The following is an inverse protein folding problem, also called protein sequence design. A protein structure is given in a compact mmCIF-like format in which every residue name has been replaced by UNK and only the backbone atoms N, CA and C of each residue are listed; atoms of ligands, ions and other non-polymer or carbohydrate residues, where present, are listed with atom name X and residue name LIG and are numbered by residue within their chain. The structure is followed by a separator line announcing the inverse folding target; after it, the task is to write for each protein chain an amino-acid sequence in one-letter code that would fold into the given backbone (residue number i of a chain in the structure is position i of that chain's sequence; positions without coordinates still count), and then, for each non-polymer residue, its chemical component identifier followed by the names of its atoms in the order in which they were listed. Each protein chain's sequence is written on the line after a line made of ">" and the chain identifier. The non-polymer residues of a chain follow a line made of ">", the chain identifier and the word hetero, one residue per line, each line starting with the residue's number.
data_IF_040974903582
#
_entry.id   IF_040974903582
#
_cell.length_a   1.000
_cell.length_b   1.000
_cell.length_c   1.000
_cell.angle_alpha   90.00
_cell.angle_beta   90.00
_cell.angle_gamma   90.00
#
_symmetry.space_group_name_H-M   'P 1'
#
loop_
_entity.id
_entity.type
_entity.pdbx_description
1 polymer ?
#
# COMPACT_ATOMS: atom_id res chain seq x y z
N UNK A 1 35.78 -18.01 15.08
CA UNK A 1 35.80 -19.77 14.79
C UNK A 1 34.80 -20.04 13.64
N UNK A 2 35.30 -20.61 12.85
CA UNK A 2 33.87 -21.32 11.34
C UNK A 2 32.87 -22.02 11.55
N UNK A 3 32.18 -22.38 10.46
CA UNK A 3 31.28 -22.86 10.75
C UNK A 3 31.16 -24.64 10.88
N UNK A 4 29.56 -24.91 11.32
CA UNK A 4 29.13 -25.98 10.86
C UNK A 4 27.44 -25.87 10.75
N UNK A 5 26.92 -25.36 9.91
CA UNK A 5 25.14 -25.86 9.74
C UNK A 5 25.41 -26.87 8.60
N UNK A 6 25.01 -28.07 9.23
CA UNK A 6 24.22 -29.16 8.24
C UNK A 6 23.59 -28.51 6.70
N UNK A 7 24.07 -28.70 5.17
CA UNK A 7 22.96 -28.51 4.65
C UNK A 7 22.02 -29.82 4.11
N UNK A 8 20.79 -29.66 4.61
CA UNK A 8 20.00 -30.76 3.81
C UNK A 8 18.86 -29.95 2.83
N UNK A 9 19.62 -30.11 1.50
CA UNK A 9 19.05 -30.03 0.16
C UNK A 9 17.27 -30.70 -0.07
N UNK A 10 16.32 -29.67 0.51
CA UNK A 10 14.82 -30.39 -0.01
C UNK A 10 14.08 -28.79 -0.43
N UNK A 11 13.47 -29.16 -2.02
CA UNK A 11 13.39 -27.69 -2.50
C UNK A 11 11.70 -27.02 -1.49
N UNK A 12 12.04 -26.00 -1.04
CA UNK A 12 10.21 -25.72 -0.06
C UNK A 12 10.88 -24.52 0.55
N UNK A 13 9.76 -23.18 0.66
CA UNK A 13 9.83 -22.29 0.84
C UNK A 13 10.50 -22.29 2.94
N UNK A 14 11.36 -22.03 3.28
CA UNK A 14 12.13 -22.26 4.46
C UNK A 14 11.86 -20.68 4.60
N UNK A 15 11.04 -20.37 6.18
CA UNK A 15 11.03 -19.67 7.23
C UNK A 15 11.79 -20.04 7.97
N UNK A 16 12.54 -18.69 8.49
CA UNK A 16 13.65 -18.75 9.90
C UNK A 16 12.86 -18.29 10.87
N UNK A 17 12.89 -19.39 11.98
CA UNK A 17 12.29 -19.02 13.65
C UNK A 17 13.40 -18.92 14.23
N UNK A 18 13.90 -17.60 14.69
CA UNK A 18 14.68 -16.77 15.05
C UNK A 18 14.64 -17.09 16.53
N UNK A 19 14.81 -18.15 17.41
CA UNK A 19 15.15 -18.03 18.38
C UNK A 19 16.17 -17.33 19.18
N UNK A 20 15.84 -16.00 19.74
CA UNK A 20 16.95 -14.94 20.69
C UNK A 20 16.18 -15.42 22.33
N UNK A 21 17.19 -15.78 22.79
CA UNK A 21 16.61 -15.95 24.31
C UNK A 21 17.56 -14.00 24.85
N UNK A 22 16.66 -13.11 24.90
CA UNK A 22 16.93 -12.22 25.93
C UNK A 22 15.43 -11.40 26.29
N UNK A 23 14.74 -11.67 26.68
CA UNK A 23 13.46 -10.96 27.00
C UNK A 23 13.76 -9.68 28.02
N UNK A 24 14.19 -8.59 27.08
CA UNK A 24 14.17 -6.97 27.01
C UNK A 24 12.32 -6.49 27.45
N UNK A 25 12.32 -6.30 29.20
CA UNK A 25 11.14 -5.21 29.22
C UNK A 25 11.10 -3.95 28.48
N UNK A 26 10.94 -3.93 27.30
CA UNK A 26 11.07 -2.33 26.84
C UNK A 26 9.58 -1.76 27.21
N UNK A 27 9.34 -0.80 28.47
CA UNK A 27 8.40 0.04 29.07
C UNK A 27 8.25 0.68 27.68
N UNK A 28 6.88 0.85 26.81
CA UNK A 28 6.37 1.09 25.34
C UNK A 28 6.11 2.64 26.13
N UNK A 29 6.59 3.74 25.82
CA UNK A 29 5.94 5.41 25.30
C UNK A 29 5.97 5.46 24.17
N UNK A 30 4.55 5.84 23.90
CA UNK A 30 4.07 5.77 22.77
C UNK A 30 4.65 7.71 22.60
N UNK A 31 6.05 7.78 21.84
CA UNK A 31 6.51 9.08 22.12
C UNK A 31 5.77 10.13 20.85
N UNK A 32 4.37 10.21 21.63
CA UNK A 32 4.08 11.81 20.91
C UNK A 32 4.87 13.38 21.90
N UNK A 33 5.93 13.17 21.22
CA UNK A 33 6.16 14.65 20.98
C UNK A 33 6.16 15.76 20.42
N UNK A 34 5.00 16.41 20.85
CA UNK A 34 4.35 17.85 20.41
C UNK A 34 5.37 18.90 20.93
N UNK A 35 6.62 18.70 20.93
CA UNK A 35 7.60 19.88 20.77
C UNK A 35 8.77 19.72 19.54
N UNK A 36 8.07 21.03 18.90
CA UNK A 36 8.82 21.24 17.51
C UNK A 36 10.32 21.19 17.59
N UNK A 37 11.01 20.69 18.42
CA UNK A 37 12.42 20.71 18.69
C UNK A 37 12.87 19.73 19.49
N UNK A 38 13.52 18.57 19.88
CA UNK A 38 13.66 17.71 20.73
C UNK A 38 15.69 18.66 21.04
N UNK A 39 15.59 18.31 21.95
CA UNK A 39 16.87 18.92 22.89
C UNK A 39 17.85 17.88 22.53
N UNK A 40 19.24 18.48 22.63
CA UNK A 40 20.58 17.78 22.87
C UNK A 40 20.54 16.75 23.90
N UNK A 41 20.08 16.95 25.07
CA UNK A 41 20.40 15.22 25.67
C UNK A 41 19.30 14.62 25.25
N UNK A 42 18.27 14.17 24.58
CA UNK A 42 17.35 13.30 24.45
C UNK A 42 18.17 12.83 23.00
N UNK A 43 18.98 12.94 22.37
CA UNK A 43 19.36 12.70 21.45
C UNK A 43 20.75 11.82 21.72
N UNK A 44 21.43 12.44 23.27
CA UNK A 44 22.67 11.58 23.78
C UNK A 44 21.80 10.32 24.43
N UNK A 45 20.56 10.76 25.09
CA UNK A 45 19.78 9.41 25.41
C UNK A 45 19.02 8.22 24.26
N UNK A 46 18.22 8.66 23.29
CA UNK A 46 17.28 7.77 22.46
C UNK A 46 18.71 7.47 21.04
N UNK A 47 19.48 7.99 20.77
CA UNK A 47 20.74 7.74 19.51
C UNK A 47 20.86 6.45 19.68
N UNK A 48 21.55 6.12 20.88
CA UNK A 48 22.13 4.50 21.15
C UNK A 48 20.70 3.29 20.70
N UNK A 49 19.85 4.11 20.85
CA UNK A 49 18.65 2.96 21.08
C UNK A 49 18.58 2.74 19.69
N UNK A 50 18.23 3.70 18.99
CA UNK A 50 18.34 3.48 17.39
C UNK A 50 19.06 2.80 16.37
N UNK A 51 20.30 2.81 17.19
CA UNK A 51 21.60 2.44 15.94
C UNK A 51 21.20 0.62 16.48
N UNK A 52 20.63 0.60 18.03
CA UNK A 52 20.43 -0.79 18.39
C UNK A 52 19.79 -1.18 17.53
N UNK A 53 18.27 -0.70 17.23
CA UNK A 53 17.39 -1.31 16.68
C UNK A 53 17.43 -1.70 15.21
N UNK A 54 18.84 -0.54 14.30
CA UNK A 54 19.13 -0.18 13.13
C UNK A 54 19.60 -1.86 12.66
N UNK A 55 20.30 -1.97 13.77
CA UNK A 55 20.66 -3.44 13.52
C UNK A 55 20.18 -4.76 14.00
N UNK A 56 19.17 -4.66 14.71
CA UNK A 56 18.09 -6.03 14.74
C UNK A 56 17.09 -5.97 13.89
N UNK A 57 17.01 -4.74 13.01
CA UNK A 57 15.94 -4.63 11.97
C UNK A 57 16.74 -4.75 10.58
N UNK A 58 17.79 -4.42 10.68
CA UNK A 58 18.50 -4.79 9.07
C UNK A 58 18.04 -5.49 8.00
N UNK A 59 17.35 -6.42 8.03
CA UNK A 59 16.55 -7.47 6.90
C UNK A 59 15.26 -7.30 7.36
N UNK A 60 14.29 -6.19 7.79
CA UNK A 60 12.99 -6.90 8.19
C UNK A 60 12.64 -4.93 7.43
N UNK A 61 11.45 -5.23 6.64
CA UNK A 61 10.74 -3.99 6.08
C UNK A 61 9.29 -4.27 6.43
N UNK A 62 8.75 -2.66 6.53
CA UNK A 62 7.71 -2.69 6.87
C UNK A 62 6.49 -2.38 5.90
N UNK A 63 5.74 -3.17 5.23
CA UNK A 63 5.77 -2.68 3.51
C UNK A 63 3.82 -2.96 3.70
N UNK A 64 3.53 -1.78 3.60
CA UNK A 64 1.65 -2.15 3.45
C UNK A 64 1.54 -2.73 4.34
N UNK A 65 1.52 -2.67 5.67
CA UNK A 65 0.78 -3.13 7.02
C UNK A 65 1.46 -4.41 7.64
N UNK A 66 2.36 -4.93 6.35
CA UNK A 66 3.45 -6.17 6.79
C UNK A 66 4.85 -5.94 7.11
N UNK A 67 5.46 -6.89 8.26
CA UNK A 67 6.62 -6.84 7.72
C UNK A 67 7.27 -7.76 7.08
N UNK A 68 7.90 -7.47 6.47
CA UNK A 68 8.84 -8.84 5.50
C UNK A 68 10.23 -8.79 5.22
N UNK A 69 10.80 -9.82 5.01
CA UNK A 69 12.00 -10.33 5.83
C UNK A 69 12.96 -9.90 4.20
N UNK A 70 14.07 -9.04 3.53
CA UNK A 70 13.95 -8.33 2.73
C UNK A 70 14.88 -9.65 1.82
N UNK A 71 15.48 -11.02 2.61
CA UNK A 71 16.57 -11.39 1.97
C UNK A 71 15.58 -12.89 1.41
N UNK A 72 14.58 -13.20 1.77
CA UNK A 72 13.51 -14.09 1.54
C UNK A 72 12.97 -14.29 1.19
N UNK A 73 12.53 -12.38 1.03
CA UNK A 73 10.85 -11.69 0.63
C UNK A 73 9.06 -12.43 1.40
N UNK A 74 10.14 -13.45 2.80
CA UNK A 74 8.81 -13.64 3.16
C UNK A 74 7.90 -12.89 4.11
N UNK A 75 6.96 -13.42 4.34
CA UNK A 75 6.27 -12.27 5.46
C UNK A 75 6.56 -12.46 6.91
N UNK A 76 6.89 -11.93 7.59
CA UNK A 76 6.78 -11.90 9.45
C UNK A 76 6.09 -11.54 10.20
N UNK A 77 5.75 -12.52 11.29
CA UNK A 77 4.63 -12.89 12.27
C UNK A 77 5.23 -12.57 13.54
N UNK A 78 5.41 -11.59 13.86
CA UNK A 78 6.30 -11.33 15.06
C UNK A 78 5.86 -9.82 15.96
N UNK A 79 5.65 -10.20 17.11
CA UNK A 79 4.81 -8.81 17.51
C UNK A 79 5.84 -8.23 18.22
N UNK A 80 7.26 -8.70 18.47
CA UNK A 80 7.91 -7.83 19.76
C UNK A 80 8.99 -7.31 18.60
N UNK A 81 8.74 -7.73 16.84
CA UNK A 81 9.73 -7.53 15.61
C UNK A 81 8.89 -6.00 15.07
N UNK A 82 7.45 -6.03 15.82
CA UNK A 82 6.56 -4.94 15.47
C UNK A 82 6.75 -4.37 16.04
N UNK A 83 6.75 -4.44 17.29
CA UNK A 83 7.03 -3.41 18.20
C UNK A 83 7.99 -2.56 18.34
N UNK A 84 8.79 -3.30 17.86
CA UNK A 84 10.69 -2.97 17.25
C UNK A 84 10.45 -2.09 16.30
N UNK A 85 9.75 -2.57 15.41
CA UNK A 85 9.95 -1.46 14.02
C UNK A 85 9.30 0.03 14.32
N UNK A 86 7.68 0.01 15.35
CA UNK A 86 6.95 0.89 15.22
C UNK A 86 7.80 2.12 16.41
N UNK A 87 8.65 1.11 17.19
CA UNK A 87 9.33 1.74 18.06
C UNK A 87 10.87 2.78 16.96
N UNK A 88 11.44 1.69 16.34
CA UNK A 88 12.27 2.50 15.58
C UNK A 88 11.78 3.65 14.64
N UNK A 89 10.80 4.00 13.51
CA UNK A 89 10.27 4.53 13.02
C UNK A 89 9.77 5.63 13.74
N UNK A 90 8.99 5.23 14.93
CA UNK A 90 8.70 6.57 16.25
C UNK A 90 10.33 7.37 16.25
N UNK A 91 11.33 6.78 17.07
CA UNK A 91 12.39 7.61 17.37
C UNK A 91 13.07 8.52 15.71
N UNK A 92 13.11 7.14 14.79
CA UNK A 92 13.77 7.94 13.34
C UNK A 92 12.88 9.45 13.06
N UNK A 93 11.42 9.30 12.83
CA UNK A 93 10.85 10.84 13.33
C UNK A 93 10.95 12.14 13.79
N UNK A 94 11.41 11.56 15.79
CA UNK A 94 11.68 12.23 16.41
C UNK A 94 12.61 12.85 15.57
N UNK A 95 14.20 12.16 15.79
CA UNK A 95 15.91 12.85 15.14
C UNK A 95 15.35 13.23 13.46
N UNK A 96 14.48 13.50 12.73
CA UNK A 96 14.17 13.84 11.69
C UNK A 96 13.86 15.76 11.96
N UNK A 97 13.18 15.94 12.98
CA UNK A 97 12.37 16.88 13.62
C UNK A 97 14.06 17.70 14.41
N UNK A 98 15.06 17.21 14.46
CA UNK A 98 16.19 17.78 14.92
C UNK A 98 16.31 19.00 14.49
N UNK A 99 16.83 20.20 16.00
CA UNK A 99 17.56 21.37 14.89
C UNK A 99 18.17 21.40 13.98
N UNK A 100 19.28 19.70 14.21
CA UNK A 100 20.42 19.52 13.59
C UNK A 100 20.02 18.60 12.54
N UNK A 101 19.73 18.41 12.27
CA UNK A 101 18.73 17.50 10.51
C UNK A 101 18.72 18.97 9.94
N UNK A 102 16.96 19.46 10.47
CA UNK A 102 16.58 20.96 10.23
C UNK A 102 17.52 21.40 9.25
N UNK A 103 18.30 21.66 10.26
CA UNK A 103 19.63 23.00 9.18
C UNK A 103 20.52 22.18 8.49
N UNK A 104 21.33 20.80 8.85
CA UNK A 104 21.53 20.48 7.61
C UNK A 104 20.99 20.51 6.31
N UNK A 105 19.41 19.83 6.48
CA UNK A 105 18.53 19.38 5.48
C UNK A 105 18.35 20.79 4.82
N UNK A 106 18.53 22.09 5.30
CA UNK A 106 18.35 23.27 4.68
C UNK A 106 19.14 23.72 3.71
N UNK A 107 20.83 22.93 4.30
CA UNK A 107 21.75 23.41 3.16
C UNK A 107 21.66 22.55 2.15
N UNK A 108 21.24 21.59 2.44
CA UNK A 108 21.45 20.38 1.14
C UNK A 108 20.07 21.03 0.33
N UNK A 109 19.03 21.63 0.78
CA UNK A 109 18.05 22.10 0.03
C UNK A 109 18.29 23.30 -0.60
N UNK A 110 19.15 23.95 -0.17
CA UNK A 110 19.42 25.53 -0.74
C UNK A 110 20.54 25.33 -1.99
N UNK A 111 21.24 23.72 -1.85
CA UNK A 111 21.65 23.64 -2.98
C UNK A 111 20.99 23.05 -4.80
N UNK A 112 19.87 22.69 -4.16
CA UNK A 112 18.78 21.72 -5.39
C UNK A 112 17.74 22.05 -5.89
N UNK A 113 17.17 23.11 -5.08
CA UNK A 113 16.08 23.97 -5.15
C UNK A 113 16.42 25.11 -5.85
N UNK A 114 17.00 25.47 -7.60
CA UNK A 114 17.28 26.76 -8.10
C UNK A 114 15.83 27.45 -7.86
N UNK A 115 16.28 28.47 -7.20
CA UNK A 115 15.23 29.66 -7.12
C UNK A 115 14.42 30.05 -6.03
N UNK A 116 15.03 29.29 -4.53
CA UNK A 116 14.03 29.74 -3.08
C UNK A 116 14.96 30.88 -2.69
N UNK A 117 14.47 32.14 -3.11
CA UNK A 117 14.34 33.47 -2.61
C UNK A 117 13.58 33.42 -1.18
N UNK A 118 12.78 31.98 -0.37
CA UNK A 118 12.87 31.75 0.67
C UNK A 118 13.57 31.51 1.74
N UNK A 119 14.42 32.26 2.45
CA UNK A 119 15.64 31.86 3.37
C UNK A 119 14.77 30.87 4.70
N UNK A 120 13.69 30.53 4.51
CA UNK A 120 13.38 29.65 5.66
C UNK A 120 12.89 28.37 5.59
N UNK A 121 12.55 27.52 4.18
CA UNK A 121 11.76 26.77 3.83
C UNK A 121 12.62 25.08 4.42
N UNK A 122 12.22 24.12 4.98
CA UNK A 122 12.59 23.11 4.91
C UNK A 122 11.34 21.99 5.03
N UNK A 123 11.17 21.36 4.21
CA UNK A 123 10.54 19.73 4.47
C UNK A 123 10.46 19.38 5.65
N UNK A 124 9.34 18.41 6.27
CA UNK A 124 9.29 17.59 7.61
C UNK A 124 10.02 18.39 8.61
N UNK A 125 9.57 19.81 8.74
CA UNK A 125 10.04 20.87 9.78
C UNK A 125 8.89 20.61 10.97
N UNK A 126 7.70 20.34 10.66
CA UNK A 126 6.73 20.72 11.58
C UNK A 126 6.69 19.08 12.19
N UNK A 127 5.89 18.86 13.25
CA UNK A 127 5.17 17.64 13.81
C UNK A 127 4.36 16.91 12.74
N UNK A 128 3.68 17.98 12.31
CA UNK A 128 2.00 17.29 11.53
C UNK A 128 2.67 16.60 10.04
N UNK A 129 4.09 16.89 10.00
CA UNK A 129 4.92 16.59 8.61
C UNK A 129 5.43 15.23 8.47
N UNK A 130 5.66 14.94 9.96
CA UNK A 130 6.65 14.06 10.22
C UNK A 130 5.55 12.70 10.73
N UNK A 131 3.98 12.90 11.19
CA UNK A 131 3.50 11.88 11.12
C UNK A 131 2.82 10.70 9.92
N UNK A 132 3.01 9.42 10.16
CA UNK A 132 2.69 8.24 9.28
C UNK A 132 1.01 8.68 8.35
N UNK A 133 0.86 7.91 7.27
CA UNK A 133 -0.22 8.43 7.11
C UNK A 133 -0.32 7.25 6.12
N UNK A 134 -1.86 6.43 6.78
CA UNK A 134 -2.29 5.55 5.65
C UNK A 134 -3.39 6.19 4.54
N UNK A 135 -2.72 5.67 3.28
CA UNK A 135 -3.71 5.97 2.31
C UNK A 135 -4.38 5.21 1.94
N UNK A 136 -5.63 4.96 2.34
CA UNK A 136 -7.03 4.09 2.39
C UNK A 136 -8.08 4.57 0.96
N UNK A 137 -8.46 6.01 1.09
CA UNK A 137 -9.13 6.73 0.32
C UNK A 137 -8.80 8.29 -0.26
N UNK A 138 -9.53 8.36 -1.57
CA UNK A 138 -9.81 9.12 -1.74
C UNK A 138 -10.17 10.53 -1.13
N UNK A 139 -10.67 10.37 -0.10
CA UNK A 139 -11.05 11.63 0.94
C UNK A 139 -9.73 11.90 1.97
N UNK A 140 -8.88 11.12 1.91
CA UNK A 140 -7.35 11.27 2.64
C UNK A 140 -6.48 12.05 1.76
N UNK A 141 -6.02 12.11 0.64
CA UNK A 141 -5.55 12.48 -0.43
C UNK A 141 -6.33 13.81 -0.96
N UNK A 142 -7.42 13.85 -1.01
CA UNK A 142 -8.13 15.13 -1.10
C UNK A 142 -8.17 16.09 -0.33
N UNK A 143 -7.92 15.74 1.10
CA UNK A 143 -7.91 16.61 2.36
C UNK A 143 -6.50 17.41 2.22
N UNK A 144 -5.24 16.67 1.74
CA UNK A 144 -4.10 16.79 2.17
C UNK A 144 -3.78 17.78 1.34
N UNK A 145 -4.22 17.73 -0.53
CA UNK A 145 -4.04 18.35 -1.22
C UNK A 145 -4.97 19.56 -1.55
N UNK A 146 -5.87 19.47 -0.46
CA UNK A 146 -6.50 20.61 -0.18
C UNK A 146 -8.03 20.81 -1.17
N UNK A 147 -8.30 19.82 -2.08
CA UNK A 147 -9.56 19.74 -3.09
C UNK A 147 -10.70 19.79 -2.48
N UNK A 148 -10.84 20.61 -3.27
CA UNK A 148 -12.49 21.46 -2.91
C UNK A 148 -13.51 20.25 -3.19
N UNK A 149 -14.68 20.63 -2.98
CA UNK A 149 -16.30 20.13 -3.13
C UNK A 149 -16.42 19.77 -4.13
N UNK A 150 -16.10 21.02 -5.46
CA UNK A 150 -16.54 20.92 -6.98
C UNK A 150 -15.59 19.83 -7.04
N UNK A 151 -14.53 20.52 -6.94
CA UNK A 151 -13.33 19.38 -7.65
C UNK A 151 -13.02 17.87 -7.34
N UNK A 152 -13.79 17.70 -6.03
CA UNK A 152 -13.98 16.06 -5.40
C UNK A 152 -14.92 15.53 -6.46
N UNK A 153 -16.00 16.02 -6.86
CA UNK A 153 -17.21 15.44 -7.34
C UNK A 153 -16.56 15.34 -8.78
N UNK A 154 -15.59 16.48 -9.32
CA UNK A 154 -15.34 16.44 -10.75
C UNK A 154 -13.80 14.67 -10.63
N UNK A 155 -13.11 14.77 -9.69
CA UNK A 155 -11.89 13.56 -9.30
C UNK A 155 -12.74 12.05 -9.37
N UNK A 156 -13.83 12.44 -8.59
CA UNK A 156 -14.74 10.92 -8.73
C UNK A 156 -15.29 10.70 -9.82
N UNK A 157 -15.95 11.57 -10.84
CA UNK A 157 -16.58 11.24 -11.91
C UNK A 157 -15.52 11.02 -13.16
N UNK A 158 -14.27 11.34 -13.33
CA UNK A 158 -13.12 10.66 -14.03
C UNK A 158 -12.68 9.49 -13.65
N UNK A 159 -12.16 9.53 -12.06
CA UNK A 159 -12.01 7.91 -11.15
C UNK A 159 -12.78 6.83 -11.99
N UNK A 160 -14.10 7.04 -11.41
CA UNK A 160 -15.10 5.98 -12.03
C UNK A 160 -15.47 5.59 -13.44
N UNK A 161 -15.31 6.85 -14.22
CA UNK A 161 -15.22 6.54 -15.52
C UNK A 161 -13.88 5.32 -15.92
N UNK A 162 -13.18 5.58 -15.17
CA UNK A 162 -11.96 4.59 -15.73
C UNK A 162 -11.61 3.59 -14.44
N UNK A 163 -12.09 3.33 -13.78
CA UNK A 163 -11.67 2.37 -12.30
C UNK A 163 -12.87 1.21 -12.07
N UNK A 164 -13.92 1.38 -12.82
CA UNK A 164 -15.69 0.77 -12.75
C UNK A 164 -15.49 -0.24 -13.76
N UNK A 165 -14.35 -0.10 -14.73
CA UNK A 165 -14.78 -1.38 -15.79
C UNK A 165 -14.74 -2.55 -15.62
N UNK A 166 -15.24 -3.33 -15.94
CA UNK A 166 -15.66 -5.09 -15.72
C UNK A 166 -13.92 -6.07 -15.35
N UNK A 167 -13.43 -5.42 -15.88
CA UNK A 167 -11.80 -6.23 -15.89
C UNK A 167 -11.11 -5.71 -14.90
N UNK A 168 -11.53 -4.36 -14.25
CA UNK A 168 -10.69 -3.75 -13.24
C UNK A 168 -11.21 -4.27 -11.75
N UNK A 169 -12.79 -4.19 -11.91
CA UNK A 169 -14.02 -5.00 -10.79
C UNK A 169 -13.12 -6.59 -10.45
N UNK A 170 -13.06 -7.40 -11.43
CA UNK A 170 -13.23 -8.61 -11.23
C UNK A 170 -11.74 -8.83 -10.68
N UNK A 171 -10.79 -7.84 -11.70
CA UNK A 171 -9.18 -7.75 -11.42
C UNK A 171 -8.78 -7.75 -9.82
N UNK A 172 -9.59 -6.67 -9.45
CA UNK A 172 -9.16 -6.39 -8.15
C UNK A 172 -9.77 -7.11 -6.96
N UNK A 173 -10.80 -8.11 -7.45
CA UNK A 173 -11.55 -8.52 -6.41
C UNK A 173 -10.45 -10.33 -6.30
N UNK A 174 -10.14 -10.90 -7.48
CA UNK A 174 -8.94 -11.62 -7.73
C UNK A 174 -7.94 -11.55 -6.88
N UNK A 175 -7.16 -10.01 -6.98
CA UNK A 175 -6.12 -9.72 -6.02
C UNK A 175 -5.98 -9.91 -4.42
N UNK A 176 -7.67 -9.82 -4.33
CA UNK A 176 -7.78 -9.85 -2.57
C UNK A 176 -7.93 -11.12 -1.98
N UNK A 177 -8.77 -12.06 -3.41
CA UNK A 177 -8.68 -13.22 -2.89
C UNK A 177 -7.64 -13.90 -3.18
N UNK A 178 -6.33 -13.78 -3.80
CA UNK A 178 -5.38 -14.33 -4.34
C UNK A 178 -4.43 -14.19 -2.60
N UNK A 179 -4.84 -12.56 -1.95
CA UNK A 179 -4.00 -12.40 -0.49
C UNK A 179 -4.28 -13.56 0.24
N UNK A 180 -5.75 -13.31 0.59
CA UNK A 180 -6.45 -14.66 0.99
C UNK A 180 -5.51 -16.01 0.67
N UNK A 181 -5.65 -16.44 -0.03
CA UNK A 181 -4.99 -18.04 -0.89
C UNK A 181 -3.87 -18.46 0.14
N UNK A 182 -3.19 -17.37 -0.21
CA UNK A 182 -1.38 -17.59 0.14
C UNK A 182 -1.46 -17.44 1.46
N UNK A 183 -2.13 -16.71 2.44
CA UNK A 183 -1.76 -16.46 4.04
C UNK A 183 -2.68 -17.88 4.26
N UNK A 184 -3.92 -18.20 3.65
CA UNK A 184 -4.72 -19.73 4.14
C UNK A 184 -3.95 -20.71 4.17
N UNK A 185 -3.31 -20.93 2.86
CA UNK A 185 -2.15 -21.65 2.31
C UNK A 185 -1.51 -22.51 3.77
N UNK A 186 -0.66 -21.20 3.75
CA UNK A 186 -0.09 -21.03 4.82
C UNK A 186 -0.28 -21.81 6.45
N UNK A 187 -1.51 -21.41 6.74
CA UNK A 187 -2.15 -21.64 7.86
C UNK A 187 -2.72 -23.02 8.26
N UNK A 188 -2.71 -23.63 6.69
CA UNK A 188 -3.44 -24.86 6.10
C UNK A 188 -2.04 -26.21 6.80
N UNK A 189 -1.26 -25.63 6.24
CA UNK A 189 0.28 -26.06 6.26
C UNK A 189 0.73 -26.34 7.69
N UNK A 190 0.19 -25.50 8.97
CA UNK A 190 1.01 -25.68 10.14
C UNK A 190 -0.25 -26.22 10.94
N UNK A 191 -0.94 -26.86 10.51
CA UNK A 191 -2.10 -27.62 11.69
C UNK A 191 -3.78 -27.47 10.83
N UNK A 192 -4.34 -28.63 11.41
CA UNK A 192 -5.84 -28.67 10.68
C UNK A 192 -6.59 -27.63 11.88
N UNK A 193 -6.92 -25.85 11.28
CA UNK A 193 -7.62 -25.02 11.43
C UNK A 193 -9.23 -25.37 10.30
N UNK A 194 -9.63 -25.65 10.84
CA UNK A 194 -11.24 -26.21 9.83
C UNK A 194 -11.82 -24.73 9.56
N UNK A 195 -11.46 -23.56 10.27
CA UNK A 195 -11.91 -22.28 9.45
C UNK A 195 -11.12 -22.01 8.30
N UNK A 196 -10.08 -22.00 8.29
CA UNK A 196 -8.75 -21.87 7.49
C UNK A 196 -9.01 -23.13 5.78
N UNK A 197 -9.22 -24.06 6.24
CA UNK A 197 -9.48 -25.02 4.96
C UNK A 197 -10.93 -24.42 4.75
N UNK A 198 -12.22 -24.43 5.23
CA UNK A 198 -13.44 -23.66 4.81
C UNK A 198 -13.20 -22.14 3.86
N UNK A 199 -12.20 -21.63 4.30
CA UNK A 199 -11.81 -20.42 3.96
C UNK A 199 -11.12 -20.26 2.61
N UNK A 200 -10.37 -21.19 2.39
CA UNK A 200 -9.45 -21.94 1.30
C UNK A 200 -10.74 -22.21 0.46
N UNK A 201 -11.80 -23.49 0.77
CA UNK A 201 -12.57 -23.53 -0.36
C UNK A 201 -13.59 -22.20 -0.94
N UNK A 202 -13.35 -21.61 -0.02
CA UNK A 202 -14.30 -20.87 -0.28
C UNK A 202 -13.89 -19.39 -1.17
N UNK A 203 -11.88 -19.24 -1.32
CA UNK A 203 -11.48 -18.73 -1.96
C UNK A 203 -11.31 -19.21 -3.21
N UNK A 204 -11.12 -20.51 -3.83
CA UNK A 204 -10.91 -21.26 -4.22
C UNK A 204 -12.54 -21.02 -5.47
N UNK A 205 -13.36 -20.94 -4.59
CA UNK A 205 -15.18 -21.06 -5.79
C UNK A 205 -15.23 -19.58 -6.22
N UNK A 206 -15.06 -18.45 -5.44
CA UNK A 206 -14.80 -17.42 -5.92
C UNK A 206 -13.82 -17.07 -6.90
N UNK A 207 -12.97 -17.61 -7.02
CA UNK A 207 -11.74 -17.65 -8.09
C UNK A 207 -11.96 -17.86 -9.36
N UNK A 208 -12.84 -19.66 -8.80
CA UNK A 208 -13.33 -20.30 -10.66
C UNK A 208 -14.72 -19.46 -11.15
N UNK A 209 -15.23 -18.53 -10.35
CA UNK A 209 -16.70 -17.92 -10.91
C UNK A 209 -16.26 -16.81 -11.43
N UNK A 210 -14.97 -16.01 -10.97
CA UNK A 210 -13.93 -14.59 -11.20
C UNK A 210 -13.49 -15.49 -13.05
N UNK A 211 -13.26 -16.40 -13.07
CA UNK A 211 -12.18 -16.92 -14.18
C UNK A 211 -13.43 -16.72 -15.13
N UNK A 212 -14.50 -17.56 -15.25
CA UNK A 212 -15.47 -18.26 -15.82
C UNK A 212 -15.93 -17.08 -16.44
N UNK A 213 -16.11 -15.32 -15.84
CA UNK A 213 -16.57 -14.47 -15.92
C UNK A 213 -16.13 -14.16 -16.79
N UNK A 214 -14.63 -14.17 -16.84
CA UNK A 214 -13.51 -13.48 -17.91
C UNK A 214 -13.41 -13.60 -19.08
N UNK A 215 -13.86 -14.80 -19.73
CA UNK A 215 -13.75 -16.03 -20.60
C UNK A 215 -14.11 -14.76 -22.24
N UNK A 216 -15.06 -13.68 -21.77
CA UNK A 216 -15.51 -13.19 -22.83
C UNK A 216 -14.79 -11.66 -23.40
N UNK A 217 -13.52 -11.47 -22.34
CA UNK A 217 -12.58 -9.76 -22.63
C UNK A 217 -11.42 -10.17 -23.34
N UNK A 218 -10.96 -11.56 -24.65
CA UNK A 218 -10.31 -11.59 -25.13
C UNK A 218 -10.45 -11.58 -26.48
N UNK A 219 -9.29 -10.12 -27.12
CA UNK A 219 -10.15 -9.58 -28.31
C UNK A 219 -9.39 -10.88 -29.76
N UNK A 220 -8.60 -11.44 -29.18
CA UNK A 220 -7.85 -12.32 -29.68
C UNK A 220 -9.05 -13.77 -29.72
N UNK A 221 -9.87 -14.38 -29.38
CA UNK A 221 -10.95 -15.34 -29.07
C UNK A 221 -12.15 -15.05 -30.52
N UNK A 222 -11.69 -16.10 -30.94
CA UNK A 222 -13.05 -16.19 -31.73
C UNK A 222 -13.99 -16.50 -31.16
N UNK A 223 -14.17 -15.81 -29.92
CA UNK A 223 -15.39 -16.08 -29.18
C UNK A 223 -16.89 -14.80 -29.65
N UNK A 224 -16.57 -14.13 -30.79
CA UNK A 224 -18.08 -13.79 -31.17
C UNK A 224 -18.59 -14.41 -32.21
N UNK A 225 -17.56 -15.93 -32.90
CA UNK A 225 -18.36 -16.81 -33.11
C UNK A 225 -19.04 -18.06 -32.65
N UNK A 226 -19.10 -17.72 -31.44
CA UNK A 226 -19.48 -18.73 -30.36
C UNK A 226 -21.07 -18.29 -30.50
N UNK A 227 -21.60 -18.90 -31.11
CA UNK A 227 -23.27 -19.51 -31.29
C UNK A 227 -23.70 -20.37 -30.06
N UNK A 228 -24.38 -19.14 -29.24
CA UNK A 228 -25.24 -19.67 -28.00
C UNK A 228 -24.68 -21.26 -27.91
N UNK A 229 -24.34 -22.32 -27.13
CA UNK A 229 -24.10 -23.99 -26.94
C UNK A 229 -25.30 -24.71 -26.92
N UNK A 230 -25.52 -25.09 -27.97
CA UNK A 230 -27.23 -25.84 -28.01
C UNK A 230 -27.48 -27.09 -27.43
N UNK A 231 -26.03 -27.02 -26.02
CA UNK A 231 -27.02 -28.10 -25.43
C UNK A 231 -27.36 -27.99 -24.29
N UNK A 232 -28.71 -27.41 -23.69
CA UNK A 232 -29.40 -27.93 -22.72
C UNK A 232 -28.49 -29.28 -22.15
N UNK A 233 -27.75 -28.69 -21.18
CA UNK A 233 -27.50 -29.79 -19.88
C UNK A 233 -28.27 -28.83 -19.13
N UNK A 234 -28.86 -28.81 -17.86
CA UNK A 234 -29.11 -28.35 -16.32
C UNK A 234 -28.82 -27.79 -15.92
N UNK A 235 -28.17 -26.71 -16.61
CA UNK A 235 -27.36 -25.74 -15.76
C UNK A 235 -27.96 -25.03 -14.69
N UNK A 236 -27.72 -24.99 -13.67
CA UNK A 236 -28.78 -24.86 -12.65
C UNK A 236 -29.03 -22.85 -12.96
N UNK A 237 -29.69 -22.45 -11.68
CA UNK A 237 -30.09 -21.22 -12.01
C UNK A 237 -28.84 -20.42 -12.03
N UNK A 238 -28.99 -19.26 -13.30
CA UNK A 238 -27.96 -18.17 -13.69
C UNK A 238 -27.13 -18.02 -12.34
N UNK A 239 -25.72 -18.12 -12.10
CA UNK A 239 -24.99 -17.59 -10.90
C UNK A 239 -24.86 -16.11 -10.92
N UNK A 240 -25.28 -15.21 -9.84
CA UNK A 240 -25.00 -13.93 -9.18
C UNK A 240 -24.24 -13.07 -9.00
N UNK A 241 -23.98 -12.10 -9.01
CA UNK A 241 -22.67 -11.40 -7.67
C UNK A 241 -23.79 -11.71 -6.32
N UNK A 242 -24.65 -12.02 -6.38
CA UNK A 242 -25.40 -11.80 -4.97
C UNK A 242 -24.58 -13.40 -4.53
N UNK A 243 -24.50 -14.59 -4.94
CA UNK A 243 -23.83 -15.73 -5.00
C UNK A 243 -22.34 -15.30 -4.40
N UNK A 244 -21.81 -14.65 -4.96
CA UNK A 244 -20.28 -14.06 -4.45
C UNK A 244 -19.97 -13.10 -3.43
N UNK A 245 -21.28 -12.54 -2.94
CA UNK A 245 -21.52 -11.59 -1.90
C UNK A 245 -21.61 -12.63 -0.21
N UNK A 246 -22.67 -13.70 -0.55
CA UNK A 246 -22.67 -14.48 0.35
C UNK A 246 -21.18 -15.07 0.57
N UNK A 247 -20.88 -15.63 -0.23
CA UNK A 247 -19.18 -16.13 -0.35
C UNK A 247 -18.25 -15.54 0.91
N UNK A 248 -18.33 -13.97 0.09
CA UNK A 248 -17.77 -13.16 0.74
C UNK A 248 -17.71 -12.84 2.02
N UNK A 249 -19.09 -12.69 2.71
CA UNK A 249 -19.52 -12.98 3.79
C UNK A 249 -18.89 -14.01 4.98
N UNK A 250 -19.32 -15.30 4.37
CA UNK A 250 -18.93 -16.45 4.76
C UNK A 250 -17.00 -16.38 4.81
N UNK A 251 -16.46 -16.34 4.20
CA UNK A 251 -15.04 -15.90 3.89
C UNK A 251 -14.49 -14.93 5.26
N UNK A 252 -14.91 -13.86 5.28
CA UNK A 252 -15.05 -12.98 6.33
C UNK A 252 -15.20 -13.47 7.80
N UNK A 253 -16.51 -13.94 7.87
CA UNK A 253 -16.86 -14.51 9.17
C UNK A 253 -15.76 -15.99 9.90
N UNK A 254 -15.34 -16.71 8.60
CA UNK A 254 -14.31 -17.53 8.96
C UNK A 254 -12.93 -17.13 9.40
N UNK A 255 -12.37 -16.11 8.80
CA UNK A 255 -11.06 -15.23 8.72
C UNK A 255 -10.94 -14.04 10.02
N UNK A 256 -12.38 -13.84 10.39
CA UNK A 256 -11.94 -11.84 11.21
C UNK A 256 -11.32 -12.72 12.61
N UNK A 257 -11.01 -13.96 13.08
CA UNK A 257 -10.14 -14.14 14.21
C UNK A 257 -9.28 -14.24 14.25
N UNK A 258 -8.58 -14.53 13.21
CA UNK A 258 -7.73 -14.43 12.48
C UNK A 258 -6.70 -13.36 12.64
N UNK A 259 -5.48 -13.23 13.37
CA UNK A 259 -5.10 -11.73 13.58
C UNK A 259 -4.59 -11.84 12.37
N UNK A 260 -3.40 -12.92 11.70
CA UNK A 260 -2.66 -12.92 10.56
C UNK A 260 -4.05 -12.07 9.21
N UNK A 261 -4.89 -12.66 9.20
CA UNK A 261 -6.02 -12.41 8.28
C UNK A 261 -6.44 -10.91 8.09
N UNK A 262 -6.02 -10.32 9.27
CA UNK A 262 -7.30 -9.20 9.43
C UNK A 262 -7.10 -8.14 8.67
N UNK A 263 -5.77 -7.85 7.74
CA UNK A 263 -5.48 -6.57 6.61
C UNK A 263 -6.84 -7.34 5.70
N UNK A 264 -6.68 -8.76 5.04
CA UNK A 264 -7.61 -9.33 4.35
C UNK A 264 -8.96 -9.20 4.44
N UNK A 265 -8.87 -9.34 5.42
CA UNK A 265 -10.98 -9.33 5.97
C UNK A 265 -10.73 -7.72 5.83
N UNK A 266 -10.41 -6.68 6.70
CA UNK A 266 -10.63 -5.44 6.10
C UNK A 266 -10.76 -4.92 4.94
N UNK A 267 -9.98 -5.98 3.98
CA UNK A 267 -9.75 -5.09 2.43
C UNK A 267 -11.58 -6.27 1.74
N UNK A 268 -11.93 -7.35 1.89
CA UNK A 268 -12.78 -8.01 1.39
C UNK A 268 -14.22 -7.03 2.31
N UNK A 269 -13.99 -6.63 3.19
CA UNK A 269 -15.44 -5.74 3.99
C UNK A 269 -15.25 -4.38 3.23
N UNK A 270 -14.38 -4.30 2.68
CA UNK A 270 -14.60 -3.00 1.82
C UNK A 270 -15.20 -3.13 0.40
N UNK A 271 -14.44 -4.01 -0.17
CA UNK A 271 -14.86 -4.69 -1.31
C UNK A 271 -16.70 -4.90 -1.39
N UNK A 272 -16.87 -5.13 -0.23
CA UNK A 272 -18.60 -5.92 -0.31
C UNK A 272 -19.47 -4.46 -0.36
N UNK A 273 -18.78 -3.06 -0.29
CA UNK A 273 -19.64 -2.39 -0.74
C UNK A 273 -19.85 -1.91 -2.14
N UNK A 274 -19.42 -2.43 -3.10
CA UNK A 274 -19.46 -2.89 -4.24
C UNK A 274 -20.26 -3.93 -4.79
N UNK A 275 -20.00 -5.35 -3.88
CA UNK A 275 -20.80 -6.49 -4.35
C UNK A 275 -22.14 -5.85 -4.30
N UNK A 276 -22.68 -5.54 -2.90
CA UNK A 276 -24.18 -5.00 -2.35
C UNK A 276 -24.70 -3.86 -3.48
N UNK A 277 -23.88 -3.40 -4.26
CA UNK A 277 -24.31 -2.50 -4.95
C UNK A 277 -24.87 -3.37 -6.57
N UNK A 278 -24.41 -4.38 -6.90
CA UNK A 278 -24.42 -5.26 -7.68
C UNK A 278 -24.96 -6.51 -7.80
N UNK A 279 -25.51 -6.48 -6.35
CA UNK A 279 -25.58 -8.21 -6.14
C UNK A 279 -26.80 -8.57 -7.24
N UNK A 280 -28.23 -7.77 -7.94
CA UNK A 280 -28.76 -8.19 -8.90
C UNK A 280 -28.78 -8.49 -10.33
N UNK A 281 -27.25 -8.16 -10.41
CA UNK A 281 -26.89 -8.53 -11.61
C UNK A 281 -26.91 -10.22 -11.85
N UNK A 282 -27.10 -10.07 -12.69
CA UNK A 282 -27.24 -11.91 -13.36
C UNK A 282 -25.59 -12.25 -14.41
N UNK A 283 -24.65 -13.11 -13.98
CA UNK A 283 -23.91 -13.50 -14.18
C UNK A 283 -23.96 -14.59 -15.19
N UNK A 284 -24.36 -14.65 -16.28
CA UNK A 284 -24.68 -16.00 -17.60
C UNK A 284 -23.68 -16.18 -18.86
N UNK A 285 -22.37 -17.17 -18.23
CA UNK A 285 -21.80 -17.47 -18.99
C UNK A 285 -21.95 -17.83 -20.42
N UNK A 286 -23.51 -18.79 -20.63
CA UNK A 286 -23.99 -19.42 -21.96
C UNK A 286 -24.46 -18.28 -22.61
N UNK A 287 -24.59 -16.90 -22.79
CA UNK A 287 -25.28 -15.87 -23.26
C UNK A 287 -24.44 -15.84 -24.39
N UNK A 288 -24.62 -15.35 -25.34
CA UNK A 288 -24.33 -14.19 -26.37
C UNK A 288 -23.46 -13.25 -26.15
N UNK A 289 -22.19 -13.00 -27.31
CA UNK A 289 -21.62 -11.97 -26.93
C UNK A 289 -22.41 -10.50 -26.25
N UNK A 290 -23.34 -9.97 -26.91
CA UNK A 290 -24.06 -9.09 -26.17
C UNK A 290 -24.62 -8.87 -25.38
N UNK A 291 -25.01 -9.91 -24.80
CA UNK A 291 -25.76 -9.85 -23.40
C UNK A 291 -24.87 -9.87 -22.40
N UNK A 292 -23.29 -10.40 -22.74
CA UNK A 292 -22.51 -10.48 -22.11
C UNK A 292 -21.88 -9.17 -21.55
N UNK A 293 -21.98 -8.28 -22.84
CA UNK A 293 -21.58 -7.10 -22.76
C UNK A 293 -22.37 -5.74 -22.22
N UNK A 294 -24.10 -6.48 -22.45
CA UNK A 294 -24.75 -5.53 -21.77
C UNK A 294 -24.50 -6.03 -19.60
N UNK A 295 -24.42 -6.98 -19.64
CA UNK A 295 -24.05 -7.32 -18.18
C UNK A 295 -22.88 -6.47 -17.31
N UNK A 296 -21.83 -7.01 -18.15
CA UNK A 296 -20.23 -5.65 -18.23
C UNK A 296 -21.17 -4.49 -17.57
N UNK A 297 -21.83 -3.52 -18.96
CA UNK A 297 -22.09 -2.23 -18.53
C UNK A 297 -22.56 -2.14 -17.31
N UNK A 298 -24.24 -2.99 -17.07
CA UNK A 298 -24.78 -3.04 -15.82
C UNK A 298 -23.84 -3.19 -14.83
N UNK A 299 -23.42 -3.75 -14.32
CA UNK A 299 -22.09 -3.59 -13.18
C UNK A 299 -21.77 -1.95 -13.22
N UNK A 300 -20.63 -1.83 -14.66
CA UNK A 300 -20.11 -0.56 -14.49
C UNK A 300 -20.85 0.80 -14.44
N UNK A 301 -22.31 -0.03 -14.89
CA UNK A 301 -23.12 1.45 -14.92
C UNK A 301 -23.87 1.79 -12.75
N UNK A 302 -23.88 0.41 -12.33
CA UNK A 302 -24.15 0.35 -10.88
C UNK A 302 -23.02 1.08 -10.38
N UNK A 303 -21.74 0.71 -10.35
CA UNK A 303 -21.00 1.24 -9.39
C UNK A 303 -20.33 2.11 -9.82
N UNK A 304 -20.64 2.84 -10.60
CA UNK A 304 -20.44 4.37 -11.22
C UNK A 304 -20.92 5.29 -10.52
N UNK A 305 -22.42 4.78 -10.61
CA UNK A 305 -23.44 5.49 -9.79
C UNK A 305 -23.44 5.33 -8.23
N UNK A 306 -23.00 4.66 -8.26
CA UNK A 306 -23.39 4.24 -6.53
C UNK A 306 -21.73 3.87 -5.91
N UNK A 307 -21.02 4.06 -6.49
CA UNK A 307 -19.77 4.00 -5.32
C UNK A 307 -19.28 5.69 -5.06
N UNK A 308 -19.45 6.39 -4.12
CA UNK A 308 -18.95 7.94 -3.82
C UNK A 308 -17.77 7.76 -3.69
N UNK A 309 -17.38 9.07 -3.42
CA UNK A 309 -16.15 9.88 -3.58
C UNK A 309 -15.24 9.33 -2.30
N UNK A 310 -16.13 9.28 -1.31
CA UNK A 310 -15.31 8.70 0.01
C UNK A 310 -15.42 7.12 0.10
N UNK A 311 -15.85 6.28 -0.81
CA UNK A 311 -15.57 4.59 -1.11
C UNK A 311 -14.67 4.61 -0.93
N UNK A 312 -14.48 3.69 -0.08
CA UNK A 312 -12.98 2.42 0.08
C UNK A 312 -12.88 1.55 -1.20
N UNK A 313 -13.58 1.50 -1.37
CA UNK A 313 -14.16 0.46 -2.12
C UNK A 313 -14.13 0.74 -3.96
N UNK A 314 -13.96 2.08 -4.20
CA UNK A 314 -13.47 3.29 -4.98
C UNK A 314 -12.06 3.38 -5.32
N UNK A 315 -11.51 3.73 -4.09
CA UNK A 315 -10.17 3.85 -4.11
C UNK A 315 -9.32 2.66 -3.89
N UNK A 316 -9.65 1.06 -3.61
CA UNK A 316 -9.21 0.33 -3.98
C UNK A 316 -9.00 -0.11 -5.38
N UNK A 317 -10.07 0.30 -5.99
CA UNK A 317 -10.59 -0.59 -7.28
C UNK A 317 -9.37 0.96 -8.16
N UNK A 318 -9.02 2.49 -7.90
CA UNK A 318 -8.18 3.25 -8.30
C UNK A 318 -6.05 2.39 -8.29
N UNK A 319 -6.09 1.57 -6.61
CA UNK A 319 -5.10 1.02 -6.59
C UNK A 319 -4.58 0.14 -7.17
N UNK A 320 -5.60 -0.90 -7.66
CA UNK A 320 -5.88 -1.74 -8.48
C UNK A 320 -5.73 -1.23 -9.90
N UNK A 321 -6.29 -0.05 -10.67
CA UNK A 321 -5.70 0.01 -11.91
C UNK A 321 -4.68 0.70 -12.27
N UNK A 322 -4.00 1.43 -10.67
CA UNK A 322 -3.20 1.98 -11.16
C UNK A 322 -1.77 1.11 -10.89
N UNK A 323 -1.85 0.41 -10.60
CA UNK A 323 -0.62 -0.80 -9.85
C UNK A 323 -0.79 -2.28 -9.39
N UNK A 324 -1.49 -2.65 -10.36
CA UNK A 324 -2.12 -3.78 -10.10
C UNK A 324 -2.25 -4.33 -8.43
N UNK A 325 -2.35 -3.51 -7.33
CA UNK A 325 -2.96 -4.14 -5.97
C UNK A 325 -3.73 -3.31 -5.50
N UNK A 326 -3.98 -4.09 -4.52
CA UNK A 326 -5.66 -3.63 -3.52
C UNK A 326 -4.93 -2.63 -1.89
N UNK A 327 -3.53 -3.53 -2.04
CA UNK A 327 -3.49 -2.93 -0.77
C UNK A 327 -2.90 -1.29 -0.16
N UNK A 328 -3.52 -0.83 0.78
CA UNK A 328 -3.54 0.60 1.18
C UNK A 328 -1.98 1.07 1.36
N UNK A 329 -1.80 2.12 0.63
CA UNK A 329 -0.19 3.26 0.45
C UNK A 329 0.24 3.22 2.21
N UNK A 330 0.93 2.90 2.51
CA UNK A 330 1.77 3.65 3.65
C UNK A 330 2.88 4.83 3.45
N UNK A 331 3.08 5.59 4.59
CA UNK A 331 3.74 6.45 3.93
C UNK A 331 4.32 7.40 5.61
N UNK A 332 5.60 6.82 5.79
CA UNK A 332 5.95 7.20 6.85
C UNK A 332 6.47 8.82 7.54
N UNK A 333 6.10 9.62 6.51
CA UNK A 333 6.43 10.70 7.08
C UNK A 333 5.65 11.55 5.97
N UNK A 334 4.50 12.38 6.31
CA UNK A 334 3.90 12.81 5.35
C UNK A 334 4.52 14.10 4.44
N UNK A 335 4.91 15.29 4.96
CA UNK A 335 5.98 16.33 4.49
C UNK A 335 4.67 17.37 4.51
N UNK A 336 5.07 17.81 3.00
CA UNK A 336 3.49 18.70 2.87
C UNK A 336 3.29 19.29 1.19
N UNK A 337 2.46 20.12 1.25
CA UNK A 337 2.47 20.40 -0.33
C UNK A 337 3.15 21.81 0.00
N UNK A 338 4.11 22.82 -1.14
CA UNK A 338 4.63 24.06 -0.70
C UNK A 338 4.97 24.70 -2.37
N UNK A 339 4.48 26.03 -2.37
CA UNK A 339 4.79 26.44 -3.47
C UNK A 339 6.28 26.40 -4.07
N UNK A 340 6.47 26.45 -5.09
CA UNK A 340 8.06 26.32 -5.93
C UNK A 340 8.45 27.72 -6.42
N UNK A 341 8.84 28.33 -5.78
CA UNK A 341 9.43 29.88 -6.07
C UNK A 341 9.07 30.81 -7.25
N UNK A 342 8.20 30.02 -8.13
CA UNK A 342 7.53 30.40 -9.42
C UNK A 342 5.70 30.43 -9.24
N UNK A 343 5.37 31.14 -9.44
CA UNK A 343 3.69 30.81 -9.47
C UNK A 343 3.77 29.91 -10.17
N UNK A 344 2.60 29.13 -10.42
CA UNK A 344 2.07 27.80 -10.65
C UNK A 344 2.89 26.72 -10.60
N UNK A 345 3.90 26.90 -9.74
CA UNK A 345 4.58 25.55 -9.26
C UNK A 345 4.51 25.44 -8.00
N UNK A 346 4.24 23.82 -7.65
CA UNK A 346 4.28 23.30 -6.13
C UNK A 346 5.12 22.09 -5.98
N UNK A 347 5.73 21.78 -4.78
CA UNK A 347 6.35 20.63 -4.65
C UNK A 347 6.06 19.79 -3.45
N UNK A 348 5.06 18.77 -3.60
CA UNK A 348 5.01 17.48 -2.74
C UNK A 348 6.13 16.79 -2.12
N UNK A 349 6.02 17.05 -0.91
CA UNK A 349 7.11 15.99 0.06
C UNK A 349 6.19 14.80 0.85
N UNK A 350 7.33 13.57 0.49
CA UNK A 350 7.18 12.60 1.40
C UNK A 350 8.26 12.04 1.81
N UNK A 351 8.04 11.07 2.83
CA UNK A 351 8.99 10.35 3.28
C UNK A 351 8.72 8.73 3.78
N UNK A 352 10.13 8.21 4.03
CA UNK A 352 10.02 6.44 3.75
C UNK A 352 11.35 6.55 5.06
N UNK A 353 10.92 5.26 6.00
CA UNK A 353 12.25 5.37 6.40
C UNK A 353 12.52 3.93 6.97
N UNK A 354 14.15 3.70 6.10
CA UNK A 354 14.67 2.59 5.92
C UNK A 354 15.77 1.93 7.18
N UNK A 355 15.50 0.37 7.36
CA UNK A 355 15.95 -0.05 8.31
C UNK A 355 17.42 -0.57 8.09
N UNK A 356 17.82 -0.44 6.43
CA UNK A 356 19.57 -0.61 5.89
C UNK A 356 19.14 0.19 4.73
N UNK A 357 20.86 0.38 4.20
CA UNK A 357 21.08 1.33 2.81
C UNK A 357 21.22 -0.13 1.90
N UNK A 358 21.34 -0.93 2.29
CA UNK A 358 21.18 -2.18 0.76
C UNK A 358 20.45 -1.90 -0.22
N UNK A 359 20.61 -2.31 -1.21
CA UNK A 359 20.19 -1.81 -2.71
C UNK A 359 18.56 -2.34 -2.94
N UNK A 360 18.45 -3.78 -1.96
CA UNK A 360 17.49 -4.05 -2.40
C UNK A 360 16.11 -3.74 -1.33
N UNK A 361 16.62 -2.83 -0.31
CA UNK A 361 16.41 -2.26 1.21
C UNK A 361 15.62 -0.93 0.46
N UNK A 362 16.33 0.26 -0.50
CA UNK A 362 16.29 0.68 -1.29
C UNK A 362 15.82 0.83 -2.52
N UNK A 363 15.89 0.33 -3.36
CA UNK A 363 15.03 -0.15 -4.03
C UNK A 363 13.43 -0.33 -3.72
N UNK A 364 13.39 -0.96 -2.69
CA UNK A 364 11.63 -1.23 -2.11
C UNK A 364 10.90 -0.06 -1.33
N UNK A 365 12.10 0.87 -0.77
CA UNK A 365 11.70 2.46 -0.50
C UNK A 365 10.57 3.13 -1.65
N UNK A 366 11.84 3.18 -2.83
CA UNK A 366 11.87 3.63 -3.94
C UNK A 366 10.54 4.00 -4.41
N UNK A 367 9.96 1.98 -4.69
CA UNK A 367 9.06 1.61 -4.82
C UNK A 367 7.86 1.97 -4.32
N UNK A 368 7.99 2.40 -3.00
CA UNK A 368 6.69 2.66 -1.78
C UNK A 368 6.44 4.05 -2.31
N UNK A 369 7.66 4.88 -1.97
CA UNK A 369 7.21 6.34 -2.43
C UNK A 369 6.90 6.93 -3.81
N UNK A 370 7.16 6.29 -4.78
CA UNK A 370 6.99 6.02 -6.22
C UNK A 370 4.90 6.00 -6.13
N UNK A 371 4.60 5.01 -5.29
CA UNK A 371 2.93 4.59 -5.44
C UNK A 371 2.25 5.63 -4.26
N UNK A 372 3.01 6.04 -3.30
CA UNK A 372 2.58 7.33 -2.51
C UNK A 372 2.21 8.61 -3.18
N UNK A 373 3.44 8.78 -4.01
CA UNK A 373 3.28 10.63 -4.70
C UNK A 373 2.77 10.31 -5.87
N UNK A 374 2.81 9.19 -6.50
CA UNK A 374 1.44 9.13 -7.90
C UNK A 374 0.50 9.28 -7.56
N UNK A 375 -0.40 8.70 -6.52
CA UNK A 375 -1.69 8.31 -6.15
C UNK A 375 -2.41 10.43 -5.90
N UNK A 376 -1.36 11.33 -5.29
CA UNK A 376 -1.61 12.20 -5.19
C UNK A 376 -1.37 13.23 -6.58
N UNK A 377 -0.26 12.60 -6.83
CA UNK A 377 0.14 13.29 -8.16
C UNK A 377 -1.27 12.89 -9.40
N UNK A 378 -1.83 12.17 -9.62
CA UNK A 378 -3.13 12.10 -9.92
C UNK A 378 -4.10 12.32 -9.50
N UNK A 379 -4.50 12.41 -8.16
CA UNK A 379 -5.63 13.03 -7.64
C UNK A 379 -5.52 14.58 -8.33
N UNK A 380 -4.49 15.04 -8.40
CA UNK A 380 -4.40 16.90 -8.53
C UNK A 380 -4.19 16.93 -9.93
N UNK A 381 -3.84 15.99 -10.51
CA UNK A 381 -4.27 16.13 -12.08
C UNK A 381 -6.10 15.84 -12.51
N UNK A 382 -6.27 14.70 -11.81
CA UNK A 382 -7.62 14.41 -12.14
C UNK A 382 -8.43 15.86 -11.39
N UNK A 383 -8.09 16.34 -10.53
CA UNK A 383 -9.38 17.56 -9.72
C UNK A 383 -8.76 19.29 -10.53
N UNK A 384 -8.22 18.86 -11.93
CA UNK A 384 -7.96 20.32 -12.58
C UNK A 384 -7.13 21.47 -11.43
N UNK A 385 -6.10 21.21 -10.67
CA UNK A 385 -5.76 21.53 -9.67
C UNK A 385 -5.02 22.05 -10.53
N UNK A 386 -4.73 24.09 -10.30
CA UNK A 386 -3.71 25.06 -10.88
C UNK A 386 -2.22 24.60 -10.59
N UNK A 387 -1.44 25.00 -11.64
CA UNK A 387 -0.26 24.61 -11.32
C UNK A 387 0.24 23.24 -11.39
N UNK A 388 1.72 23.15 -12.06
CA UNK A 388 2.73 21.61 -11.92
C UNK A 388 2.78 21.50 -10.52
N UNK A 389 2.38 20.40 -10.00
CA UNK A 389 3.02 19.42 -8.85
C UNK A 389 4.04 18.48 -9.09
N UNK A 390 5.38 19.24 -8.58
CA UNK A 390 6.55 18.39 -8.57
C UNK A 390 6.93 17.62 -7.22
N UNK A 391 6.98 16.25 -7.33
CA UNK A 391 6.96 14.96 -6.55
C UNK A 391 8.52 14.93 -6.31
N UNK A 392 8.51 15.37 -4.37
CA UNK A 392 9.86 14.74 -4.28
C UNK A 392 9.72 13.82 -2.76
N UNK A 393 10.80 12.89 -2.99
CA UNK A 393 10.42 11.83 -1.80
C UNK A 393 11.66 11.77 -1.17
N UNK A 394 11.90 11.42 0.25
CA UNK A 394 12.83 11.43 1.43
C UNK A 394 13.00 10.01 1.67
N UNK A 395 14.34 9.09 1.96
CA UNK A 395 14.19 7.64 2.38
C UNK A 395 15.59 8.40 3.55
N UNK A 396 15.19 7.89 4.89
CA UNK A 396 16.12 8.33 6.01
C UNK A 396 16.73 6.67 6.05
N UNK A 397 17.76 6.72 6.45
CA UNK A 397 18.75 5.20 6.90
C UNK A 397 19.46 5.57 8.10
N UNK A 398 19.30 5.27 9.03
CA UNK A 398 21.01 5.05 10.19
C UNK A 398 22.20 4.58 9.28
N UNK A 399 23.23 5.42 9.49
CA UNK A 399 24.79 5.09 8.99
C UNK A 399 24.74 5.05 7.31
N UNK A 400 24.11 5.63 6.80
CA UNK A 400 23.97 5.46 5.35
C UNK A 400 24.49 6.85 4.63
N UNK A 401 25.20 6.64 3.44
CA UNK A 401 26.19 8.32 3.35
C UNK A 401 24.84 8.92 2.52
N UNK A 402 25.22 9.62 2.66
CA UNK A 402 24.51 10.84 1.58
C UNK A 402 24.35 10.76 0.33
N UNK A 403 23.66 10.08 -0.16
CA UNK A 403 23.62 10.15 -1.83
C UNK A 403 22.30 10.20 -2.34
N UNK A 404 22.31 11.00 -3.42
CA UNK A 404 20.88 11.25 -4.56
C UNK A 404 20.31 10.70 -5.58
N UNK A 405 19.43 9.70 -5.13
CA UNK A 405 18.89 8.94 -5.90
C UNK A 405 18.25 9.50 -7.46
N UNK A 406 18.44 9.96 -8.54
CA UNK A 406 17.86 10.13 -9.58
C UNK A 406 17.05 8.58 -10.37
N UNK A 407 15.66 8.48 -10.12
CA UNK A 407 15.40 7.46 -10.10
C UNK A 407 14.37 8.05 -11.51
N UNK A 408 13.86 8.02 -12.38
CA UNK A 408 12.83 8.10 -13.66
C UNK A 408 11.83 7.26 -13.11
N UNK A 409 10.75 7.12 -12.33
CA UNK A 409 9.49 6.16 -12.20
C UNK A 409 8.22 6.94 -12.86
N UNK A 410 8.38 6.24 -13.94
CA UNK A 410 7.59 7.28 -13.92
C UNK A 410 7.91 8.50 -14.84
N UNK A 411 7.24 10.31 -15.16
CA UNK A 411 7.98 11.11 -15.32
C UNK A 411 8.19 11.81 -13.95
N UNK A 412 8.53 11.29 -12.76
CA UNK A 412 8.69 12.04 -11.38
C UNK A 412 10.57 11.65 -10.90
N UNK A 413 11.54 12.47 -10.52
CA UNK A 413 12.73 12.56 -10.31
C UNK A 413 12.76 12.68 -8.51
N UNK A 414 12.33 11.51 -7.98
CA UNK A 414 12.86 11.03 -6.67
C UNK A 414 14.68 11.75 -6.17
N UNK A 415 14.60 12.33 -5.72
CA UNK A 415 15.55 13.16 -5.15
C UNK A 415 15.72 12.77 -3.62
N UNK A 416 16.51 11.27 -3.19
CA UNK A 416 16.52 11.51 -1.66
C UNK A 416 17.22 11.50 -1.39
N UNK A 417 17.38 12.03 -0.27
CA UNK A 417 18.51 11.98 0.58
C UNK A 417 18.92 11.24 1.84
N UNK A 418 19.50 10.07 1.43
CA UNK A 418 19.88 9.33 2.98
C UNK A 418 20.86 10.20 3.20
N UNK A 419 20.56 10.72 4.39
CA UNK A 419 21.05 11.26 5.41
C UNK A 419 22.15 10.56 6.31
N UNK A 420 23.41 10.46 6.59
CA UNK A 420 24.26 9.51 7.39
C UNK A 420 23.92 10.54 9.01
N UNK A 421 23.80 9.48 9.86
CA UNK A 421 23.79 9.84 10.94
C UNK A 421 25.18 9.95 11.60
N UNK A 422 25.47 11.04 11.69
CA UNK A 422 27.04 11.36 12.19
C UNK A 422 27.27 11.93 13.33
N UNK A 423 26.91 11.90 14.64
CA UNK A 423 27.54 12.80 15.59
C UNK A 423 29.17 12.75 15.34
N UNK A 424 29.57 13.49 14.63
CA UNK A 424 31.04 13.06 14.87
C UNK A 424 31.02 14.25 16.28
N UNK A 425 31.70 13.67 17.19
CA UNK A 425 32.45 14.11 18.46
C UNK A 425 33.47 15.03 18.05
#
# INVERSE_FOLDING_TARGET
>A
MRCRSLELLYFGNHFIRINKFAAFDLNSMFYHTSKDALSLQWYQNEFPKVKELTHLLANVDAVNGRLIDVKSNSTLFDDDIERDMCTFKSLVRGYVGSAFVQHKMKHVMTSFVLNAKHESFTPFGKANEREPMVVDSLTKVSNFLSVSAQQRKLVRHKVCSQVTQHHIWTGALKEVLNGFAVDLDCLSSRGLNNDALLGGQIVHSCLNFLTETGVFSDPGSSSWMKLSSSKMFDFGDPQKWEDVLVMFNDLIECCKKETRLKLHVAKAEIMKEGLLHIRDVSVDNSVGYKEAQHQESLVRKKLSKMLGHSSRCLFTLLLYYLYGRVVDIEVDMCGGVYPNGSNDKFCLFMGRILTSDSEKMVGRGVKQLDRALGIFKFVWEMAEMKGHLDLQGHMWCVGADSRILSASIGNCLVGGMLAPWSIHQ
#
